data_IF_827115368699
#
_entry.id   IF_827115368699
#
_cell.length_a   1.000
_cell.length_b   1.000
_cell.length_c   1.000
_cell.angle_alpha   90.00
_cell.angle_beta   90.00
_cell.angle_gamma   90.00
#
_symmetry.space_group_name_H-M   'P 1'
#
loop_
_entity.id
_entity.type
_entity.pdbx_description
1 polymer ?
#
# COMPACT_ATOMS: atom_id res chain seq x y z
N UNK A 1 10.63 8.11 14.32
CA UNK A 1 10.72 7.30 12.68
C UNK A 1 10.63 8.40 11.88
N UNK A 2 11.64 8.67 10.68
CA UNK A 2 11.98 9.63 10.13
C UNK A 2 11.29 9.96 8.38
N UNK A 3 10.13 10.51 8.23
CA UNK A 3 9.65 10.52 6.70
C UNK A 3 8.29 9.45 6.45
N UNK A 4 7.64 9.74 8.10
CA UNK A 4 5.97 9.13 7.86
C UNK A 4 4.99 10.02 6.74
N UNK A 5 5.36 9.71 5.24
CA UNK A 5 4.20 9.93 4.62
C UNK A 5 2.91 9.58 4.72
N UNK A 6 1.80 10.28 3.99
CA UNK A 6 0.40 9.77 3.79
C UNK A 6 -0.05 9.58 3.09
N UNK A 7 -0.56 8.04 2.75
CA UNK A 7 -0.93 7.78 1.56
C UNK A 7 -2.90 7.08 1.75
N UNK A 8 -3.38 7.49 0.41
CA UNK A 8 -5.02 7.01 0.43
C UNK A 8 -5.19 5.87 0.14
N UNK A 9 -5.60 4.96 0.44
CA UNK A 9 -5.99 3.56 -0.18
C UNK A 9 -7.13 3.05 -0.24
N UNK A 10 -6.77 2.94 -1.81
CA UNK A 10 -8.17 2.31 -2.51
C UNK A 10 -8.25 0.97 -3.24
N UNK A 11 -9.59 0.25 -3.10
CA UNK A 11 -9.51 -1.37 -3.16
C UNK A 11 -10.42 -1.12 -4.20
N UNK A 12 -10.53 -2.59 -4.75
CA UNK A 12 -10.99 -3.04 -6.25
C UNK A 12 -12.56 -3.63 -5.89
N UNK A 13 -13.41 -2.67 -6.37
CA UNK A 13 -15.02 -2.72 -6.31
C UNK A 13 -15.83 -3.35 -7.84
N UNK A 14 -16.24 -3.94 -7.63
CA UNK A 14 -17.43 -4.28 -8.57
C UNK A 14 -18.22 -2.72 -8.95
N UNK A 15 -18.22 -2.09 -10.71
CA UNK A 15 -18.80 -1.29 -11.08
C UNK A 15 -19.86 -1.94 -11.89
N UNK A 16 -21.34 -1.52 -11.94
CA UNK A 16 -22.32 -1.96 -12.90
C UNK A 16 -21.63 -2.89 -14.25
N UNK A 17 -22.18 -4.00 -14.34
CA UNK A 17 -21.64 -5.14 -15.29
C UNK A 17 -20.36 -6.05 -14.86
N UNK A 18 -19.76 -6.39 -15.88
CA UNK A 18 -18.38 -7.42 -15.57
C UNK A 18 -17.46 -6.00 -15.67
N UNK A 19 -17.46 -5.17 -15.06
CA UNK A 19 -16.68 -3.77 -14.76
C UNK A 19 -15.97 -3.82 -13.38
N UNK A 20 -14.67 -3.69 -13.12
CA UNK A 20 -14.42 -3.29 -11.92
C UNK A 20 -13.43 -2.05 -11.65
N UNK A 21 -13.65 -1.35 -10.45
CA UNK A 21 -13.04 0.08 -10.28
C UNK A 21 -12.13 0.24 -9.60
N UNK A 22 -11.27 0.90 -9.01
CA UNK A 22 -10.56 1.16 -7.34
C UNK A 22 -11.27 2.46 -6.93
N UNK A 23 -11.57 2.07 -5.63
CA UNK A 23 -13.03 2.82 -4.79
C UNK A 23 -11.89 3.02 -3.67
N UNK A 24 -12.54 4.46 -3.17
CA UNK A 24 -11.52 4.78 -1.64
C UNK A 24 -11.85 4.07 -0.75
N UNK A 25 -10.78 3.57 -0.29
CA UNK A 25 -11.43 2.47 1.01
C UNK A 25 -11.29 3.60 2.32
N UNK A 26 -12.26 3.75 3.32
CA UNK A 26 -12.36 4.19 4.13
C UNK A 26 -12.51 3.52 5.68
N UNK A 27 -11.66 2.37 5.47
CA UNK A 27 -11.61 1.41 6.81
C UNK A 27 -10.87 1.99 8.00
N UNK A 28 -9.76 2.73 7.81
CA UNK A 28 -8.89 3.14 8.34
C UNK A 28 -9.46 4.03 9.83
N UNK A 29 -8.97 3.84 11.05
CA UNK A 29 -8.88 4.97 12.12
C UNK A 29 -7.97 5.21 12.63
N UNK A 30 -8.61 6.92 12.41
CA UNK A 30 -7.07 8.24 12.85
C UNK A 30 -7.83 8.70 13.34
N UNK A 31 -7.28 8.90 15.07
CA UNK A 31 -7.92 10.07 16.25
C UNK A 31 -9.13 9.39 15.97
N UNK A 32 -9.60 8.11 15.86
CA UNK A 32 -11.11 8.31 16.42
C UNK A 32 -11.92 8.17 15.21
N UNK A 33 -11.79 8.80 14.47
CA UNK A 33 -12.77 8.98 13.12
C UNK A 33 -12.33 8.14 11.80
N UNK A 34 -12.61 7.95 10.98
CA UNK A 34 -12.59 7.00 9.90
C UNK A 34 -11.82 7.83 8.92
N UNK A 35 -11.16 7.27 8.23
CA UNK A 35 -10.37 8.08 7.20
C UNK A 35 -9.78 6.89 5.86
N UNK A 36 -9.33 7.33 5.07
CA UNK A 36 -8.67 6.60 3.72
C UNK A 36 -7.26 6.85 3.60
N UNK A 37 -6.89 7.52 4.62
CA UNK A 37 -5.50 8.03 4.39
C UNK A 37 -4.62 7.21 5.70
N UNK A 38 -3.39 6.85 5.34
CA UNK A 38 -2.76 6.12 6.35
C UNK A 38 -1.42 6.38 6.23
N UNK A 39 -0.72 6.56 7.45
CA UNK A 39 0.64 7.40 7.60
C UNK A 39 1.80 5.85 7.14
N UNK A 40 2.41 6.10 6.15
CA UNK A 40 3.11 5.09 6.00
C UNK A 40 4.72 5.68 5.52
N UNK A 41 5.94 4.85 5.93
CA UNK A 41 7.01 4.85 5.38
C UNK A 41 7.47 3.96 4.16
N UNK A 42 7.78 4.50 3.44
CA UNK A 42 8.43 3.53 2.09
C UNK A 42 9.53 4.10 1.35
N UNK A 43 10.30 2.83 1.50
CA UNK A 43 11.89 2.77 1.08
C UNK A 43 11.83 1.60 -0.01
N UNK A 44 12.94 2.22 -1.16
CA UNK A 44 13.02 0.94 -1.79
C UNK A 44 13.59 -0.56 -1.96
N UNK A 45 13.11 -1.36 -2.15
CA UNK A 45 13.55 -2.42 -1.48
C UNK A 45 14.83 -3.15 -2.15
N UNK A 46 15.22 -4.18 -1.12
CA UNK A 46 16.67 -4.42 -1.29
C UNK A 46 16.60 -5.17 -2.62
N UNK A 47 18.33 -5.42 -3.59
CA UNK A 47 17.97 -6.10 -4.54
C UNK A 47 17.48 -7.75 -4.41
N UNK A 48 17.79 -8.42 -3.64
CA UNK A 48 16.99 -9.89 -3.22
C UNK A 48 15.72 -9.86 -3.42
N UNK A 49 15.01 -8.85 -2.71
CA UNK A 49 13.42 -8.94 -2.66
C UNK A 49 12.84 -8.66 -4.09
N UNK A 50 13.50 -7.92 -5.05
CA UNK A 50 13.20 -7.53 -6.31
C UNK A 50 13.30 -8.70 -7.50
N UNK A 51 14.58 -9.81 -6.75
CA UNK A 51 14.22 -10.75 -7.30
C UNK A 51 13.26 -11.66 -7.64
N UNK A 52 12.87 -11.73 -6.42
CA UNK A 52 11.63 -12.49 -6.04
C UNK A 52 10.30 -12.30 -6.46
N UNK A 53 10.10 -11.29 -7.27
CA UNK A 53 8.98 -10.62 -8.01
C UNK A 53 8.43 -10.94 -8.94
N UNK A 54 8.76 -12.60 -9.73
CA UNK A 54 8.53 -12.92 -10.83
C UNK A 54 8.74 -12.36 -12.33
N UNK A 55 9.82 -11.35 -12.09
CA UNK A 55 10.47 -10.63 -12.94
C UNK A 55 9.92 -9.93 -13.67
N UNK A 56 9.12 -9.37 -12.72
CA UNK A 56 8.55 -7.50 -13.21
C UNK A 56 10.12 -6.70 -12.62
N UNK A 57 10.68 -5.93 -14.09
CA UNK A 57 11.53 -4.90 -13.44
C UNK A 57 10.92 -3.36 -13.19
N UNK A 58 9.86 -3.78 -12.37
CA UNK A 58 9.75 -2.61 -11.64
C UNK A 58 10.33 -2.63 -10.11
N UNK A 59 10.76 -1.21 -9.90
CA UNK A 59 11.33 -1.38 -8.88
C UNK A 59 10.51 -1.45 -7.38
N UNK A 60 10.76 -2.83 -6.79
CA UNK A 60 9.83 -2.78 -5.20
C UNK A 60 10.19 -2.20 -4.47
N UNK A 61 9.52 -1.61 -3.84
CA UNK A 61 9.28 -1.00 -2.72
C UNK A 61 8.61 -1.56 -1.16
N UNK A 62 9.32 -1.70 -0.35
CA UNK A 62 8.65 -1.51 1.15
C UNK A 62 8.43 -0.73 1.69
N UNK A 63 6.84 -0.93 2.54
CA UNK A 63 6.28 -0.08 3.32
C UNK A 63 6.19 -0.39 5.20
N UNK A 64 6.27 0.44 5.47
CA UNK A 64 5.86 0.05 7.07
C UNK A 64 4.63 0.89 7.37
N UNK A 65 3.63 0.38 8.24
CA UNK A 65 2.60 1.00 8.21
C UNK A 65 1.75 0.28 9.66
N UNK A 66 1.45 1.01 10.56
CA UNK A 66 0.27 0.32 11.74
C UNK A 66 -1.26 0.31 11.62
N UNK A 67 -1.49 0.40 10.05
CA UNK A 67 -2.60 0.34 9.46
C UNK A 67 -3.19 -1.27 9.50
N UNK A 68 -3.82 -2.29 10.14
CA UNK A 68 -4.11 -3.39 9.66
C UNK A 68 -4.52 -3.96 8.36
N UNK A 69 -5.90 -2.85 8.28
CA UNK A 69 -6.43 -3.25 7.00
C UNK A 69 -6.19 -3.36 5.71
N UNK A 70 -4.45 -2.51 5.74
CA UNK A 70 -4.02 -2.26 4.41
C UNK A 70 -3.89 -4.70 3.95
N UNK A 71 -4.19 -4.70 2.81
CA UNK A 71 -4.09 -5.90 2.36
C UNK A 71 -3.85 -6.20 0.75
N UNK A 72 -3.37 -7.51 0.11
CA UNK A 72 -3.05 -7.56 -0.76
C UNK A 72 -3.83 -6.90 -2.28
N UNK A 73 -3.64 -6.26 -3.00
CA UNK A 73 -4.19 -5.87 -4.18
C UNK A 73 -4.58 -4.15 -4.24
N UNK A 74 -4.48 -3.40 -2.85
CA UNK A 74 -5.08 -2.54 -2.69
C UNK A 74 -3.95 -1.50 -3.20
N UNK A 75 -4.57 -0.09 -3.75
CA UNK A 75 -3.66 0.64 -4.16
C UNK A 75 -3.88 1.59 -3.22
N UNK A 76 -2.09 1.93 -3.27
CA UNK A 76 -1.97 3.21 -2.17
C UNK A 76 -1.47 4.61 -3.60
N UNK A 77 -2.26 5.98 -2.40
CA UNK A 77 -1.71 6.93 -3.45
C UNK A 77 -1.17 7.56 -2.59
N UNK A 78 0.51 8.00 -2.95
CA UNK A 78 0.82 9.16 -2.10
C UNK A 78 0.82 10.09 -2.05
N UNK A 79 -0.08 11.08 -1.22
CA UNK A 79 0.25 12.43 -1.05
C UNK A 79 0.87 13.35 -1.14
N UNK A 80 1.07 13.96 -2.46
CA UNK A 80 1.81 15.11 -2.72
C UNK A 80 2.86 14.88 -3.64
N UNK A 81 2.93 13.65 -4.37
CA UNK A 81 4.01 13.26 -4.97
C UNK A 81 3.32 12.18 -6.10
N UNK A 82 1.96 11.97 -6.14
CA UNK A 82 1.07 10.83 -7.31
C UNK A 82 1.59 10.05 -7.12
N UNK A 83 2.58 9.40 -6.53
CA UNK A 83 3.08 7.89 -6.87
C UNK A 83 2.05 7.04 -6.28
N UNK A 84 1.71 6.03 -7.32
CA UNK A 84 0.77 4.77 -6.88
C UNK A 84 1.84 3.56 -7.10
N UNK A 85 1.23 2.79 -5.93
CA UNK A 85 2.11 1.48 -5.42
C UNK A 85 0.49 0.86 -5.60
N UNK A 86 0.65 -0.92 -5.62
CA UNK A 86 0.22 -2.06 -5.46
C UNK A 86 0.80 -2.69 -4.58
N UNK A 87 -0.11 -3.15 -3.44
CA UNK A 87 0.35 -4.01 -2.46
C UNK A 87 0.00 -5.33 -2.77
N UNK A 88 1.42 -6.01 -3.50
CA UNK A 88 1.60 -7.45 -3.52
C UNK A 88 1.84 -8.48 -2.13
N UNK A 89 2.27 -7.85 -1.13
CA UNK A 89 2.51 -8.57 -0.09
C UNK A 89 2.14 -8.18 1.33
N UNK A 90 2.01 -8.75 2.63
CA UNK A 90 1.86 -8.49 3.57
C UNK A 90 2.38 -9.15 4.46
N UNK A 91 3.21 -8.97 5.36
CA UNK A 91 3.61 -9.98 6.56
C UNK A 91 3.28 -8.49 7.55
N UNK A 92 2.65 -9.59 9.34
CA UNK A 92 2.38 -8.93 10.28
C UNK A 92 3.70 -9.06 11.50
N UNK A 93 4.13 -7.80 11.73
CA UNK A 93 5.49 -7.93 13.16
C UNK A 93 4.75 -7.44 13.94
N UNK A 94 4.56 -9.17 14.96
CA UNK A 94 3.55 -8.81 16.11
C UNK A 94 4.14 -8.56 17.37
N UNK A 95 5.99 -8.25 17.42
CA UNK A 95 6.34 -8.53 18.52
C UNK A 95 6.11 -6.69 19.57
N UNK A 96 5.96 -6.70 20.54
CA UNK A 96 5.71 -5.81 21.74
C UNK A 96 5.46 -4.11 21.02
N UNK A 97 6.54 -3.31 21.67
CA UNK A 97 5.80 -1.81 21.45
C UNK A 97 6.42 -1.03 20.19
N UNK A 98 6.73 -1.94 18.91
CA UNK A 98 6.76 -1.39 18.05
C UNK A 98 5.79 -2.43 16.86
N UNK A 99 4.79 -3.24 16.79
CA UNK A 99 4.03 -3.84 16.07
C UNK A 99 3.04 -2.95 14.78
N UNK A 100 3.76 -3.60 13.38
CA UNK A 100 3.85 -2.97 12.09
C UNK A 100 3.19 -3.65 10.91
N UNK A 101 2.59 -3.31 10.24
CA UNK A 101 2.78 -4.01 8.93
C UNK A 101 3.96 -4.03 8.05
N UNK A 102 4.48 -4.48 7.20
CA UNK A 102 5.45 -4.74 6.37
C UNK A 102 4.62 -4.86 4.88
N UNK A 103 4.78 -3.99 4.00
CA UNK A 103 4.00 -4.16 2.71
C UNK A 103 5.37 -4.19 1.46
N UNK A 104 5.10 -5.49 0.60
CA UNK A 104 5.40 -5.39 -0.58
C UNK A 104 4.74 -4.34 -1.46
N UNK A 105 5.19 -3.77 -2.39
CA UNK A 105 4.70 -2.70 -2.59
C UNK A 105 5.54 -2.53 -4.23
N UNK A 106 4.46 -2.72 -5.45
CA UNK A 106 5.05 -2.19 -6.87
C UNK A 106 4.60 -1.49 -7.52
N UNK A 107 5.22 -0.43 -8.52
CA UNK A 107 4.79 1.11 -8.85
C UNK A 107 3.42 0.79 -9.73
N UNK A 108 2.60 1.18 -9.53
CA UNK A 108 1.73 1.10 -10.42
C UNK A 108 1.52 2.29 -11.43
N UNK A 109 1.08 2.57 -12.95
CA UNK A 109 0.75 3.30 -13.63
C UNK A 109 -0.78 3.68 -12.91
N UNK A 110 -1.32 4.76 -12.92
CA UNK A 110 -2.53 5.20 -13.07
C UNK A 110 -3.34 4.92 -14.36
N UNK A 111 -2.83 4.22 -15.38
CA UNK A 111 -3.28 4.24 -16.85
C UNK A 111 -3.09 2.95 -17.24
N UNK A 112 -2.82 1.79 -16.60
CA UNK A 112 -1.92 0.39 -17.32
C UNK A 112 -2.46 -0.31 -16.75
N UNK A 113 -3.31 -1.35 -17.57
CA UNK A 113 -3.62 -2.62 -18.65
C UNK A 113 -4.22 -3.51 -17.41
#
# INVERSE_FOLDING_TARGET
MLLDRTAFVSALSPESGDKESFTTFSGFMFAGTQSAAIRVNIQPASPELTAISEGEVFKTYKAFTTASGVIEGMLLTVSGTNELFRVRGREAFGYGAGQHYELTLVKSNPNGA
#
